data_IF_116271353396
#
_entry.id   IF_116271353396
#
_cell.length_a   1.000
_cell.length_b   1.000
_cell.length_c   1.000
_cell.angle_alpha   90.00
_cell.angle_beta   90.00
_cell.angle_gamma   90.00
#
_symmetry.space_group_name_H-M   'P 1'
#
loop_
_entity.id
_entity.type
_entity.pdbx_description
1 polymer ?
#
# COMPACT_ATOMS: atom_id res chain seq x y z
N UNK A 1 4.84 -1.98 -10.46
CA UNK A 1 4.31 -3.04 -9.98
C UNK A 1 2.63 -2.58 -9.86
N UNK A 2 1.85 -3.36 -10.05
CA UNK A 2 0.20 -2.79 -10.43
C UNK A 2 -0.29 -3.98 -9.26
N UNK A 3 -0.73 -3.71 -8.14
CA UNK A 3 -1.56 -4.02 -7.06
C UNK A 3 -3.10 -3.61 -7.02
N UNK A 4 -3.65 -5.17 -7.45
CA UNK A 4 -5.24 -4.90 -7.32
C UNK A 4 -5.54 -4.08 -6.57
N UNK A 5 -5.23 -4.40 -4.64
CA UNK A 5 -6.07 -3.88 -3.87
C UNK A 5 -5.19 -3.97 -2.73
N UNK A 6 -4.99 -2.78 -2.06
CA UNK A 6 -4.89 -2.78 -0.71
C UNK A 6 -5.81 -2.38 0.39
N UNK A 7 -6.56 -3.12 1.01
CA UNK A 7 -7.80 -3.35 1.40
C UNK A 7 -7.61 -3.64 2.75
N UNK A 8 -8.62 -3.53 3.84
CA UNK A 8 -8.67 -4.15 4.64
C UNK A 8 -8.93 -5.45 5.27
N UNK A 9 -8.74 -6.53 4.35
CA UNK A 9 -8.63 -7.52 4.05
C UNK A 9 -7.17 -8.26 4.35
N UNK A 10 -6.55 -7.71 3.14
CA UNK A 10 -5.02 -8.07 2.54
C UNK A 10 -4.03 -7.84 4.19
N UNK A 11 -4.34 -6.64 4.30
CA UNK A 11 -3.14 -6.26 5.43
C UNK A 11 -3.85 -6.69 6.56
N UNK A 12 -4.39 -7.62 7.09
CA UNK A 12 -4.44 -9.10 8.22
C UNK A 12 -3.13 -9.84 7.99
N UNK A 13 -2.68 -9.96 6.97
CA UNK A 13 -1.42 -10.40 6.14
C UNK A 13 -0.39 -9.60 6.55
N UNK A 14 0.93 -9.94 7.36
CA UNK A 14 1.85 -9.51 7.45
C UNK A 14 2.85 -9.09 6.39
N UNK A 15 2.70 -11.02 5.65
CA UNK A 15 3.79 -10.90 4.70
C UNK A 15 3.17 -10.36 3.40
N UNK A 16 1.75 -9.49 3.14
CA UNK A 16 1.21 -9.11 2.24
C UNK A 16 2.09 -7.46 2.67
N UNK A 17 2.02 -6.94 3.73
CA UNK A 17 2.47 -5.60 4.43
C UNK A 17 3.52 -5.71 3.97
N UNK A 18 4.34 -6.66 4.44
CA UNK A 18 5.97 -6.56 3.94
C UNK A 18 5.93 -6.53 2.39
N UNK A 19 5.95 -7.41 1.75
CA UNK A 19 5.69 -7.34 0.33
C UNK A 19 5.15 -6.00 -0.84
N UNK A 20 3.84 -5.28 0.32
CA UNK A 20 3.55 -3.72 -0.62
C UNK A 20 4.57 -2.66 -0.22
N UNK A 21 5.01 -2.76 1.20
CA UNK A 21 6.20 -1.81 1.69
C UNK A 21 7.73 -1.93 0.90
N UNK A 22 7.86 -3.05 0.42
CA UNK A 22 9.00 -3.77 -0.38
C UNK A 22 8.66 -2.75 -2.22
N UNK A 23 7.71 -2.77 -2.35
CA UNK A 23 7.43 -2.74 -3.45
C UNK A 23 7.30 -1.10 -3.71
N UNK A 24 7.00 -0.23 -2.69
CA UNK A 24 6.48 1.45 -2.24
C UNK A 24 8.03 1.39 -1.98
N UNK A 25 9.03 1.07 -1.55
CA UNK A 25 10.53 1.35 -1.20
C UNK A 25 11.39 1.21 -2.37
N UNK A 26 10.55 0.32 -3.41
CA UNK A 26 11.58 0.24 -4.75
C UNK A 26 11.56 1.37 -6.03
N UNK A 27 12.67 1.25 -6.84
CA UNK A 27 12.68 1.96 -7.90
C UNK A 27 11.48 2.15 -8.74
N UNK A 28 10.59 1.11 -8.63
CA UNK A 28 9.99 0.62 -9.55
C UNK A 28 8.62 1.54 -9.48
N UNK A 29 8.04 2.10 -10.66
CA UNK A 29 6.40 2.71 -10.54
C UNK A 29 5.49 1.77 -9.96
N UNK A 30 4.72 2.07 -9.14
CA UNK A 30 4.00 1.89 -8.30
C UNK A 30 2.41 2.02 -8.83
N UNK A 31 1.40 1.19 -9.02
CA UNK A 31 0.49 1.67 -9.29
C UNK A 31 -0.93 0.55 -8.46
N UNK A 32 -1.83 0.91 -7.86
CA UNK A 32 -2.45 0.21 -6.89
C UNK A 32 -3.85 0.96 -6.06
N UNK A 33 -4.57 0.38 -6.19
CA UNK A 33 -5.83 0.76 -5.80
C UNK A 33 -5.97 0.43 -4.08
N UNK A 34 -6.37 1.46 -3.22
CA UNK A 34 -6.21 1.57 -2.00
C UNK A 34 -7.54 2.38 -1.28
N UNK A 35 -7.85 1.72 -0.77
CA UNK A 35 -9.17 1.92 0.27
C UNK A 35 -8.83 3.18 1.03
N UNK A 36 -10.50 4.33 0.91
CA UNK A 36 -10.18 5.25 1.04
C UNK A 36 -10.74 5.63 2.43
N UNK A 37 -11.03 4.82 3.48
CA UNK A 37 -10.61 4.54 4.55
C UNK A 37 -10.04 3.23 4.84
N UNK A 38 -9.37 3.14 6.42
CA UNK A 38 -8.75 2.35 6.52
C UNK A 38 -7.88 2.47 8.06
N UNK A 39 -7.25 1.32 8.24
CA UNK A 39 -6.57 1.70 9.43
C UNK A 39 -5.18 2.25 9.75
N UNK A 40 -4.39 2.00 10.54
CA UNK A 40 -3.50 3.11 10.81
C UNK A 40 -2.55 2.85 9.63
N UNK A 41 -2.21 1.28 9.26
CA UNK A 41 -1.54 0.90 7.70
C UNK A 41 -1.70 1.24 6.71
N UNK A 42 -2.94 1.32 6.04
CA UNK A 42 -3.62 2.64 4.58
C UNK A 42 -3.29 3.84 4.94
N UNK A 43 -3.51 4.56 6.22
CA UNK A 43 -3.21 6.00 6.24
C UNK A 43 -2.27 6.15 6.20
N UNK A 44 -0.71 5.44 6.19
CA UNK A 44 0.54 5.86 6.71
C UNK A 44 1.10 5.63 4.85
N UNK A 45 0.11 4.60 4.10
CA UNK A 45 0.65 4.34 2.85
C UNK A 45 0.40 5.78 2.25
N UNK A 46 -0.48 6.57 2.31
CA UNK A 46 -1.44 8.16 1.68
C UNK A 46 -0.31 8.96 1.92
N UNK A 47 -0.04 9.18 3.26
CA UNK A 47 0.99 10.08 4.31
C UNK A 47 2.16 9.79 3.53
N UNK A 48 2.89 9.51 2.73
CA UNK A 48 4.00 9.38 2.39
C UNK A 48 4.59 10.49 0.95
N UNK A 49 5.43 11.31 1.33
CA UNK A 49 5.84 12.17 0.53
C UNK A 49 5.69 11.47 -1.23
N UNK A 50 6.25 10.44 -1.88
CA UNK A 50 6.34 10.03 -2.70
C UNK A 50 5.03 9.47 -3.73
N UNK A 51 3.98 9.01 -2.83
CA UNK A 51 2.37 9.25 -3.22
C UNK A 51 1.28 10.03 -3.64
N UNK A 52 0.65 10.04 -4.48
CA UNK A 52 -0.34 10.49 -4.94
C UNK A 52 -1.51 9.46 -4.95
N UNK A 53 -2.60 10.04 -4.39
CA UNK A 53 -3.76 9.51 -4.24
C UNK A 53 -5.08 10.15 -4.97
#
# INVERSE_FOLDING_TARGET
VIIDEIGKMEIFSDKFKEKVLACLNSKKFVLATIGIGGDKYISRIKERDDVTV
#
